data_IF_162358288858
#
_entry.id   IF_162358288858
#
_cell.length_a   1.000
_cell.length_b   1.000
_cell.length_c   1.000
_cell.angle_alpha   90.00
_cell.angle_beta   90.00
_cell.angle_gamma   90.00
#
_symmetry.space_group_name_H-M   'P 1'
#
loop_
_entity.id
_entity.type
_entity.pdbx_description
1 polymer ?
#
# COMPACT_ATOMS: atom_id res chain seq x y z
N UNK A 1 -3.20 3.23 -30.00
CA UNK A 1 -1.87 3.63 -29.07
C UNK A 1 -1.90 5.04 -28.49
N UNK A 2 -2.18 4.48 -26.82
CA UNK A 2 -2.02 5.17 -25.69
C UNK A 2 -1.39 5.29 -24.91
N UNK A 3 0.18 5.94 -25.41
CA UNK A 3 0.82 5.28 -24.83
C UNK A 3 1.17 6.51 -23.21
N UNK A 4 0.96 7.77 -23.48
CA UNK A 4 0.78 8.73 -22.60
C UNK A 4 0.10 8.28 -21.11
N UNK A 5 -1.33 7.80 -21.28
CA UNK A 5 -2.21 7.14 -20.55
C UNK A 5 -1.59 5.83 -19.52
N UNK A 6 -1.02 5.26 -20.53
CA UNK A 6 -0.25 4.10 -19.38
C UNK A 6 0.68 4.21 -18.83
N UNK A 7 1.69 5.78 -19.22
CA UNK A 7 2.66 6.02 -18.39
C UNK A 7 2.03 6.66 -17.45
N UNK A 8 0.89 7.54 -17.27
CA UNK A 8 0.33 7.94 -16.31
C UNK A 8 -0.16 7.16 -15.00
N UNK A 9 -0.45 6.13 -15.42
CA UNK A 9 -1.45 5.30 -14.88
C UNK A 9 -0.34 4.21 -14.24
N UNK A 10 0.73 3.88 -14.54
CA UNK A 10 1.77 3.06 -14.16
C UNK A 10 2.64 3.82 -13.25
N UNK A 11 2.89 5.05 -13.13
CA UNK A 11 3.04 6.36 -12.41
C UNK A 11 2.25 6.04 -11.04
N UNK A 12 1.23 6.30 -11.14
CA UNK A 12 0.52 6.64 -10.18
C UNK A 12 0.24 5.18 -9.33
N UNK A 13 -0.16 4.06 -10.16
CA UNK A 13 -0.11 2.95 -9.68
C UNK A 13 1.33 2.38 -8.83
N UNK A 14 2.23 3.19 -9.23
CA UNK A 14 3.94 2.62 -8.64
C UNK A 14 3.54 3.33 -7.15
N UNK A 15 3.68 4.54 -7.27
CA UNK A 15 3.77 5.84 -6.31
C UNK A 15 2.61 5.19 -5.25
N UNK A 16 1.48 5.07 -5.50
CA UNK A 16 0.98 4.09 -4.72
C UNK A 16 0.93 2.54 -4.00
N UNK A 17 1.53 2.17 -4.74
CA UNK A 17 2.29 0.79 -4.34
C UNK A 17 3.63 1.14 -3.23
N UNK A 18 4.15 1.85 -3.78
CA UNK A 18 5.48 1.79 -3.38
C UNK A 18 5.01 2.53 -1.72
N UNK A 19 4.03 3.81 -1.50
CA UNK A 19 3.76 4.29 -0.35
C UNK A 19 3.36 3.05 0.59
N UNK A 20 2.17 1.96 0.10
CA UNK A 20 1.67 0.93 0.64
C UNK A 20 2.94 -0.27 0.92
N UNK A 21 3.79 -0.45 0.28
CA UNK A 21 4.83 -0.95 0.76
C UNK A 21 5.81 -0.41 2.27
N UNK A 22 6.15 1.16 1.98
CA UNK A 22 6.76 1.56 2.67
C UNK A 22 6.14 1.31 4.28
N UNK A 23 4.59 1.72 4.34
CA UNK A 23 3.89 1.66 4.84
C UNK A 23 4.03 -0.18 5.89
N UNK A 24 3.70 -1.10 5.22
CA UNK A 24 3.83 -2.34 5.32
C UNK A 24 5.83 -2.45 6.20
N UNK A 25 6.29 -2.33 5.67
CA UNK A 25 7.64 -2.20 6.48
C UNK A 25 7.67 -1.77 7.66
N UNK A 26 7.46 -0.05 7.61
CA UNK A 26 7.05 0.55 8.75
C UNK A 26 6.37 -0.47 10.59
N UNK A 27 5.41 -0.65 9.74
CA UNK A 27 4.27 -1.39 10.98
C UNK A 27 5.19 -2.81 10.81
N UNK A 28 5.75 -3.53 10.12
CA UNK A 28 6.22 -4.86 10.70
C UNK A 28 7.31 -4.35 11.54
N UNK A 29 8.24 -3.56 10.73
CA UNK A 29 9.29 -3.23 11.96
C UNK A 29 9.16 -2.35 13.74
N UNK A 30 8.05 -2.44 13.79
CA UNK A 30 7.50 -1.67 14.79
C UNK A 30 7.83 -0.41 14.75
N UNK A 31 7.77 0.85 13.39
CA UNK A 31 8.59 1.48 13.21
C UNK A 31 7.27 3.12 14.24
N UNK A 32 8.49 3.99 15.41
CA UNK A 32 7.40 4.70 15.92
C UNK A 32 6.66 5.58 14.80
N UNK A 33 5.34 5.55 15.04
CA UNK A 33 3.90 6.55 15.12
C UNK A 33 4.04 7.55 15.50
N UNK A 34 5.11 8.34 16.31
CA UNK A 34 4.87 9.76 16.73
C UNK A 34 6.10 10.27 15.59
N UNK A 35 6.73 9.71 14.79
CA UNK A 35 7.90 10.08 14.07
C UNK A 35 7.03 10.91 12.75
N UNK A 36 7.09 11.94 12.50
CA UNK A 36 6.53 13.02 11.73
C UNK A 36 6.43 12.06 9.92
N UNK A 37 7.64 11.59 9.48
CA UNK A 37 7.49 10.64 8.11
C UNK A 37 6.79 9.53 8.53
N UNK A 38 7.05 8.65 9.04
CA UNK A 38 6.14 7.69 10.00
C UNK A 38 4.60 7.93 9.61
N UNK A 39 4.48 8.48 10.38
CA UNK A 39 2.55 9.19 10.54
C UNK A 39 2.54 9.74 9.13
N UNK A 40 3.25 10.51 8.52
CA UNK A 40 2.89 10.93 6.93
C UNK A 40 2.29 9.99 6.13
N UNK A 41 3.27 8.92 6.41
CA UNK A 41 3.36 8.10 5.77
C UNK A 41 1.71 6.88 5.58
N UNK A 42 1.89 6.99 7.07
CA UNK A 42 0.17 6.29 7.57
C UNK A 42 -0.89 6.83 7.03
N UNK A 43 -0.92 7.94 7.16
CA UNK A 43 -2.11 9.10 7.05
C UNK A 43 -2.35 9.20 5.33
N UNK A 44 -1.39 9.26 4.83
CA UNK A 44 -1.42 9.60 3.04
C UNK A 44 -1.82 8.26 2.58
N UNK A 45 -1.36 6.89 3.21
CA UNK A 45 -1.98 5.49 2.75
C UNK A 45 -3.51 5.10 3.17
N UNK A 46 -3.50 5.93 4.60
CA UNK A 46 -5.26 5.12 5.27
C UNK A 46 -5.99 5.23 4.55
N UNK A 47 -6.46 6.07 3.14
CA UNK A 47 -7.85 5.71 2.55
C UNK A 47 -7.79 4.95 1.75
N UNK A 48 -6.81 4.17 1.30
CA UNK A 48 -6.56 3.20 0.27
C UNK A 48 -6.55 2.20 1.45
N UNK A 49 -5.86 2.04 2.81
CA UNK A 49 -5.71 0.59 3.52
C UNK A 49 -7.25 0.35 4.14
N UNK A 50 -7.65 1.48 4.98
CA UNK A 50 -9.55 1.52 5.52
C UNK A 50 -10.18 1.01 4.65
N UNK A 51 -10.14 0.63 3.34
CA UNK A 51 -11.48 -0.27 2.29
C UNK A 51 -11.34 -1.49 3.28
N UNK A 52 -10.17 -2.00 3.44
CA UNK A 52 -10.20 -3.31 3.91
C UNK A 52 -9.90 -4.07 4.76
N UNK A 53 -9.97 -2.52 6.06
CA UNK A 53 -9.77 -3.04 7.50
C UNK A 53 -10.92 -3.81 8.01
N UNK A 54 -10.46 -4.48 8.70
CA UNK A 54 -11.52 -5.68 9.76
C UNK A 54 -11.58 -7.32 8.33
N UNK A 55 -11.37 -7.26 7.53
CA UNK A 55 -11.17 -8.34 6.81
C UNK A 55 -10.23 -9.33 7.63
N UNK A 56 -9.27 -9.36 7.95
CA UNK A 56 -8.54 -9.99 9.05
C UNK A 56 -8.15 -9.21 10.02
N UNK A 57 -7.73 -10.03 10.62
CA UNK A 57 -7.35 -9.50 12.24
C UNK A 57 -5.66 -9.06 12.01
N UNK A 58 -5.39 -7.91 12.67
CA UNK A 58 -3.97 -7.49 12.59
C UNK A 58 -3.15 -8.78 13.62
N UNK A 59 -2.06 -8.97 13.29
CA UNK A 59 -0.91 -10.49 13.92
C UNK A 59 -0.27 -9.17 14.39
N UNK A 60 0.12 -9.17 15.91
CA UNK A 60 1.69 -8.81 16.34
C UNK A 60 2.44 -9.80 16.33
N UNK A 61 3.89 -8.96 16.24
CA UNK A 61 5.15 -9.18 15.83
C UNK A 61 6.07 -9.28 16.87
N UNK A 62 6.21 -9.90 17.98
CA UNK A 62 6.91 -9.33 19.53
C UNK A 62 8.08 -10.46 20.05
N UNK A 63 9.14 -9.80 18.68
CA UNK A 63 10.20 -10.23 18.79
C UNK A 63 11.22 -9.73 19.33
N UNK A 64 11.37 -8.22 19.02
CA UNK A 64 12.60 -7.37 19.69
C UNK A 64 12.40 -6.02 19.84
N UNK A 65 12.81 -5.54 20.83
CA UNK A 65 12.38 -4.37 21.23
C UNK A 65 11.56 -3.40 21.01
N UNK A 66 10.83 -3.52 20.10
CA UNK A 66 9.76 -2.90 19.63
C UNK A 66 8.42 -4.11 18.72
N UNK A 67 7.05 -3.27 19.29
CA UNK A 67 6.50 -4.71 18.80
C UNK A 67 6.01 -4.19 17.31
N UNK A 68 6.63 -4.76 16.44
CA UNK A 68 5.63 -4.69 15.08
C UNK A 68 4.42 -5.27 14.91
N UNK A 69 3.82 -4.92 13.87
CA UNK A 69 2.49 -4.91 13.56
C UNK A 69 2.31 -5.72 12.04
N UNK A 70 2.31 -6.90 11.57
CA UNK A 70 1.12 -7.32 10.31
C UNK A 70 -0.10 -6.70 10.23
N UNK A 71 0.20 -5.82 9.20
CA UNK A 71 -1.27 -5.29 8.94
C UNK A 71 -2.24 -5.75 7.44
N UNK A 72 -2.59 -7.12 7.36
CA UNK A 72 -2.98 -7.76 6.33
C UNK A 72 -3.91 -6.84 5.23
N UNK A 73 -4.72 -5.69 5.84
CA UNK A 73 -5.53 -5.18 5.05
C UNK A 73 -4.35 -4.37 4.15
N UNK A 74 -3.37 -3.70 4.49
CA UNK A 74 -2.37 -3.35 3.67
C UNK A 74 -2.02 -3.87 3.12
N UNK A 75 -1.72 -5.42 2.83
CA UNK A 75 -1.14 -6.05 1.71
C UNK A 75 -2.00 -6.44 0.85
N UNK A 76 -3.72 -6.67 1.08
CA UNK A 76 -4.75 -7.06 0.31
C UNK A 76 -5.24 -5.67 -0.11
N UNK A 77 -4.64 -4.41 0.13
CA UNK A 77 -4.66 -2.99 -0.60
C UNK A 77 -3.59 -3.11 -1.65
N UNK A 78 -2.61 -3.30 -1.28
CA UNK A 78 -1.22 -3.92 -2.51
C UNK A 78 -2.34 -4.52 -3.75
N UNK A 79 -2.32 -5.91 -2.95
CA UNK A 79 -3.04 -7.03 -4.00
C UNK A 79 -4.20 -5.77 -5.12
N UNK A 80 -4.84 -5.56 -4.51
CA UNK A 80 -5.88 -5.25 -5.33
C UNK A 80 -5.49 -3.55 -6.33
N UNK A 81 -4.79 -2.78 -5.55
CA UNK A 81 -4.28 -1.47 -6.57
C UNK A 81 -3.46 -1.90 -7.85
N UNK A 82 -2.40 -3.30 -7.59
CA UNK A 82 -1.77 -4.03 -8.45
C UNK A 82 -2.73 -4.52 -9.74
N UNK A 83 -3.71 -5.48 -9.17
CA UNK A 83 -4.49 -5.87 -10.24
C UNK A 83 -5.31 -4.76 -10.75
N UNK A 84 -5.77 -3.70 -10.33
CA UNK A 84 -6.53 -2.69 -10.71
C UNK A 84 -5.70 -1.72 -12.07
N UNK A 85 -4.39 -1.89 -11.26
CA UNK A 85 -3.42 -1.45 -12.46
C UNK A 85 -3.17 -1.89 -13.70
N UNK A 86 -2.95 -3.15 -13.47
CA UNK A 86 -3.19 -4.17 -14.53
C UNK A 86 -4.04 -4.29 -15.44
N UNK A 87 -5.12 -4.19 -14.92
CA UNK A 87 -6.63 -4.42 -15.94
C UNK A 87 -6.68 -2.93 -16.45
N UNK A 88 -6.53 -2.36 -16.01
CA UNK A 88 -6.28 -0.30 -16.76
C UNK A 88 -5.51 -0.86 -17.78
N UNK A 89 -3.71 -0.68 -17.35
CA UNK A 89 -2.99 -0.68 -18.59
C UNK A 89 -3.43 -1.33 -19.65
N UNK A 90 -3.94 -3.02 -19.10
CA UNK A 90 -4.37 -3.95 -20.39
C UNK A 90 -5.43 -3.41 -21.23
N UNK A 91 -6.54 -2.37 -20.87
CA UNK A 91 -7.68 -1.95 -21.70
C UNK A 91 -7.12 -0.44 -22.52
N UNK A 92 -5.85 0.05 -21.71
CA UNK A 92 -5.17 0.99 -22.72
C UNK A 92 -4.12 0.38 -23.75
N UNK A 93 -4.23 -0.64 -23.42
CA UNK A 93 -3.27 -1.37 -24.50
C UNK A 93 -4.01 -1.61 -25.86
N UNK A 94 -5.07 -2.19 -25.91
CA UNK A 94 -6.19 -3.22 -26.64
C UNK A 94 -7.23 -2.26 -27.71
N UNK A 95 -6.46 -0.37 -28.00
CA UNK A 95 -6.90 -0.06 -28.93
C UNK A 95 -5.55 0.74 -29.38
#
# INVERSE_FOLDING_TARGET
MNSGAKKIIGLVVGLVQAGLLIRLILKLLGANSENVFVNGVYMITQPVVAIFEGIFAQISVTNISAAGVFEPATLIAMLVVALIGWVLQKFFSGH
#
